data_IF_712632207133
#
_entry.id   IF_712632207133
#
_cell.length_a   1.000
_cell.length_b   1.000
_cell.length_c   1.000
_cell.angle_alpha   90.00
_cell.angle_beta   90.00
_cell.angle_gamma   90.00
#
_symmetry.space_group_name_H-M   'P 1'
#
loop_
_entity.id
_entity.type
_entity.pdbx_description
1 polymer ?
#
# COMPACT_ATOMS: atom_id res chain seq x y z
N UNK A 1 -14.35 6.96 18.76
CA UNK A 1 -13.34 7.83 17.21
C UNK A 1 -14.77 8.10 16.48
N UNK A 2 -15.47 9.39 17.20
CA UNK A 2 -16.50 9.60 16.31
C UNK A 2 -16.54 10.41 14.51
N UNK A 3 -17.00 10.03 13.51
CA UNK A 3 -17.08 10.62 12.46
C UNK A 3 -17.73 12.35 13.09
N UNK A 4 -17.06 13.04 12.10
CA UNK A 4 -16.78 14.57 12.25
C UNK A 4 -17.71 15.42 11.10
N UNK A 5 -16.77 14.47 9.74
CA UNK A 5 -17.52 14.68 7.85
C UNK A 5 -18.51 13.69 8.13
N UNK A 6 -19.69 14.04 7.63
CA UNK A 6 -20.79 13.51 7.60
C UNK A 6 -20.96 12.90 5.79
N UNK A 7 -20.12 13.32 4.62
CA UNK A 7 -19.86 13.00 3.77
C UNK A 7 -19.63 11.84 2.99
N UNK A 8 -18.84 11.46 4.34
CA UNK A 8 -17.67 9.96 4.23
C UNK A 8 -18.69 9.32 5.13
N UNK A 9 -18.58 7.56 4.83
CA UNK A 9 -19.32 6.80 5.16
C UNK A 9 -18.73 5.43 5.99
N UNK A 10 -18.85 5.10 7.00
CA UNK A 10 -18.69 4.24 8.28
C UNK A 10 -18.92 2.87 8.14
N UNK A 11 -19.91 3.00 6.84
CA UNK A 11 -20.42 1.22 6.85
C UNK A 11 -19.23 0.48 6.30
N UNK A 12 -19.16 -0.62 6.66
CA UNK A 12 -18.33 -1.94 6.06
C UNK A 12 -18.65 -2.37 4.71
N UNK A 13 -20.10 -1.91 4.70
CA UNK A 13 -20.54 -2.93 2.97
C UNK A 13 -19.92 -1.55 1.89
N UNK A 14 -20.20 -0.22 2.37
CA UNK A 14 -19.56 1.03 1.58
C UNK A 14 -18.08 0.73 1.52
N UNK A 15 -16.87 0.50 2.40
CA UNK A 15 -15.96 0.39 2.89
C UNK A 15 -15.39 -0.11 1.95
N UNK A 16 -15.88 -1.86 1.78
CA UNK A 16 -15.16 -3.01 0.79
C UNK A 16 -15.70 -2.72 -0.72
N UNK A 17 -16.87 -2.43 -0.86
CA UNK A 17 -17.43 -1.99 -2.34
C UNK A 17 -16.00 -0.92 -2.98
N UNK A 18 -15.54 0.09 -2.00
CA UNK A 18 -14.67 1.26 -2.88
C UNK A 18 -13.23 0.56 -2.91
N UNK A 19 -12.93 -0.56 -1.68
CA UNK A 19 -11.80 -1.02 -1.87
C UNK A 19 -11.99 -2.64 -3.42
N UNK A 20 -12.36 -2.81 -2.92
CA UNK A 20 -12.59 -3.92 -4.56
C UNK A 20 -12.96 -3.90 -5.44
N UNK A 21 -13.59 -2.30 -5.71
CA UNK A 21 -14.08 -2.27 -6.92
C UNK A 21 -12.95 -1.00 -7.35
N UNK A 22 -11.77 -0.07 -6.68
CA UNK A 22 -11.37 0.32 -6.55
C UNK A 22 -10.30 0.70 -8.08
N UNK A 23 -10.19 1.83 -8.81
CA UNK A 23 -9.93 1.83 -10.37
C UNK A 23 -8.28 1.56 -10.08
N UNK A 24 -7.31 1.26 -11.14
CA UNK A 24 -5.63 0.74 -11.40
C UNK A 24 -5.37 2.28 -10.35
N UNK A 25 -5.30 3.50 -11.07
CA UNK A 25 -4.86 4.89 -10.36
C UNK A 25 -5.16 4.81 -8.81
N UNK A 26 -6.64 4.27 -7.90
CA UNK A 26 -6.42 4.50 -6.65
C UNK A 26 -5.89 3.27 -5.99
N UNK A 27 -5.57 2.32 -6.80
CA UNK A 27 -5.01 0.90 -6.23
C UNK A 27 -3.63 1.05 -6.13
N UNK A 28 -2.67 1.93 -7.00
CA UNK A 28 -0.98 2.08 -6.82
C UNK A 28 -1.18 3.20 -5.15
N UNK A 29 -1.82 3.99 -5.06
CA UNK A 29 -1.90 4.50 -4.18
C UNK A 29 -1.78 3.89 -2.72
N UNK A 30 -3.21 3.23 -2.53
CA UNK A 30 -3.94 1.87 -1.92
C UNK A 30 -2.37 0.90 -1.62
N UNK A 31 -1.57 0.23 -2.63
CA UNK A 31 -0.64 -0.19 -2.39
C UNK A 31 0.72 0.32 -2.31
N UNK A 32 1.52 0.91 -1.09
CA UNK A 32 2.21 1.42 -0.60
C UNK A 32 2.88 0.72 0.00
N UNK A 33 4.40 0.95 0.54
CA UNK A 33 5.19 0.23 1.16
C UNK A 33 5.97 1.39 2.02
N UNK A 34 6.38 0.76 3.56
CA UNK A 34 7.04 1.85 4.21
C UNK A 34 8.25 1.87 3.72
N UNK A 35 9.04 2.55 3.56
CA UNK A 35 10.14 2.87 3.41
C UNK A 35 11.92 2.28 4.71
N UNK A 36 12.82 1.91 4.20
CA UNK A 36 13.23 1.51 5.76
C UNK A 36 14.04 2.66 6.71
N UNK A 37 14.35 2.86 7.28
CA UNK A 37 14.89 3.78 8.54
C UNK A 37 15.80 4.80 7.82
N UNK A 38 16.89 4.26 7.29
CA UNK A 38 17.96 5.00 6.07
C UNK A 38 16.74 5.56 5.29
N UNK A 39 15.96 5.15 4.22
CA UNK A 39 15.61 5.87 3.11
C UNK A 39 14.50 7.11 3.95
N UNK A 40 13.90 6.42 5.15
CA UNK A 40 12.83 7.50 5.61
C UNK A 40 13.86 8.81 5.81
N UNK A 41 15.17 8.88 6.85
CA UNK A 41 16.07 9.57 7.27
C UNK A 41 15.98 10.64 5.71
N UNK A 42 17.36 9.61 4.71
CA UNK A 42 17.33 10.60 3.36
C UNK A 42 16.32 11.34 2.46
N UNK A 43 14.99 11.09 3.07
CA UNK A 43 13.95 11.46 2.20
C UNK A 43 12.82 11.93 2.90
N UNK A 44 13.07 11.85 4.16
CA UNK A 44 11.82 12.13 4.87
C UNK A 44 10.75 11.81 4.50
N UNK A 45 10.20 10.79 3.84
CA UNK A 45 9.18 10.12 3.41
C UNK A 45 8.48 9.08 3.73
N UNK A 46 7.67 8.82 4.89
CA UNK A 46 7.43 7.23 5.83
C UNK A 46 7.19 6.49 4.52
N UNK A 47 6.31 6.28 3.50
CA UNK A 47 5.78 5.50 2.35
C UNK A 47 5.46 6.09 1.29
N UNK A 48 6.03 4.84 0.22
CA UNK A 48 5.80 5.09 -1.30
C UNK A 48 5.14 4.28 -2.04
N UNK A 49 4.15 4.68 -3.12
CA UNK A 49 3.69 3.79 -3.69
C UNK A 49 4.90 3.20 -4.50
N UNK A 50 4.62 1.66 -4.42
CA UNK A 50 5.52 0.83 -4.72
C UNK A 50 5.46 0.25 -6.75
N UNK A 51 6.78 0.34 -7.37
CA UNK A 51 7.10 0.45 -8.22
C UNK A 51 8.27 -1.05 -9.36
N UNK A 52 7.83 -1.36 -10.60
CA UNK A 52 8.33 -1.68 -10.59
C UNK A 52 10.12 -1.37 -11.05
N UNK A 53 10.94 -2.98 -10.37
CA UNK A 53 12.00 -1.92 -10.23
C UNK A 53 13.02 -2.06 -9.08
N UNK A 54 11.98 -1.31 -8.22
CA UNK A 54 12.31 -1.18 -6.57
C UNK A 54 13.13 -2.83 -5.74
N UNK A 55 13.57 -2.23 -4.97
CA UNK A 55 14.53 -3.44 -4.21
C UNK A 55 13.47 -3.39 -2.85
N UNK A 56 12.89 -4.36 -2.25
CA UNK A 56 12.69 -4.64 -1.10
C UNK A 56 12.63 -5.51 -0.31
N UNK A 57 12.48 -5.62 0.88
CA UNK A 57 12.71 -6.68 1.84
C UNK A 57 11.62 -7.07 2.94
N UNK A 58 11.29 -8.08 2.77
CA UNK A 58 9.57 -8.70 3.42
C UNK A 58 10.10 -8.45 5.12
N UNK A 59 8.98 -7.86 5.67
CA UNK A 59 9.02 -7.64 7.08
C UNK A 59 8.30 -8.56 8.32
N UNK A 60 7.28 -8.89 7.35
CA UNK A 60 6.52 -9.80 7.81
C UNK A 60 5.77 -11.63 7.33
N UNK A 61 5.56 -12.44 7.40
CA UNK A 61 5.16 -13.92 7.26
C UNK A 61 6.48 -14.90 6.65
N UNK A 62 5.99 -15.83 6.25
CA UNK A 62 7.15 -16.75 6.15
C UNK A 62 8.16 -17.01 4.87
N UNK A 63 8.60 -15.90 4.56
CA UNK A 63 9.47 -14.94 3.65
C UNK A 63 10.14 -14.51 4.33
N UNK A 64 10.34 -13.88 5.64
CA UNK A 64 10.47 -12.75 6.20
C UNK A 64 12.31 -13.11 6.33
N UNK A 65 12.65 -11.02 5.94
CA UNK A 65 14.44 -11.55 5.90
C UNK A 65 14.60 -11.33 4.71
N UNK A 66 13.76 -11.45 3.47
CA UNK A 66 14.11 -12.12 2.10
C UNK A 66 14.61 -10.55 1.71
N UNK A 67 15.30 -10.69 0.76
CA UNK A 67 15.53 -8.99 0.00
C UNK A 67 15.05 -10.02 -2.05
N UNK A 68 14.44 -8.51 -2.57
CA UNK A 68 14.56 -8.51 -3.81
C UNK A 68 14.29 -7.54 -4.85
N UNK A 69 13.97 -7.82 -6.06
CA UNK A 69 13.80 -6.99 -6.79
C UNK A 69 11.82 -7.46 -7.35
N UNK A 70 11.46 -6.07 -7.54
CA UNK A 70 9.99 -6.39 -7.86
C UNK A 70 9.76 -6.12 -9.51
N UNK A 71 9.22 -7.38 -10.00
CA UNK A 71 9.43 -7.76 -11.30
C UNK A 71 7.94 -7.06 -12.19
N UNK A 72 7.35 -7.03 -11.29
CA UNK A 72 5.87 -6.68 -11.43
C UNK A 72 4.70 -6.19 -10.46
N UNK A 73 4.07 -5.21 -11.11
CA UNK A 73 2.76 -4.95 -9.48
C UNK A 73 1.72 -5.10 -10.20
N UNK A 74 1.25 -6.17 -9.69
CA UNK A 74 -0.10 -7.15 -9.94
C UNK A 74 -1.13 -6.30 -9.61
N UNK A 75 -1.84 -5.03 -9.78
CA UNK A 75 -2.81 -4.04 -9.52
C UNK A 75 -4.02 -4.86 -9.12
N UNK A 76 -4.44 -6.12 -10.41
CA UNK A 76 -6.01 -6.40 -10.34
C UNK A 76 -5.98 -7.89 -9.53
N UNK A 77 -4.95 -8.10 -9.16
CA UNK A 77 -4.93 -9.56 -7.82
C UNK A 77 -4.62 -9.02 -6.48
N UNK A 78 -4.68 -7.75 -6.47
CA UNK A 78 -5.04 -6.86 -5.23
C UNK A 78 -6.77 -7.33 -4.11
N UNK A 79 -7.06 -7.81 -3.29
CA UNK A 79 -8.05 -8.43 -2.77
C UNK A 79 -7.72 -7.92 -1.38
#
# INVERSE_FOLDING_TARGET
MTKINTSLSSSRRKSRKAHFSAPSSVRRTIMSAPLSKELREKYNVRSIPIRKDDEVTIVRGSNKGREGKVTSVYRLKWV
#
